data_IF_636965507651
#
_entry.id   IF_636965507651
#
_cell.length_a   1.000
_cell.length_b   1.000
_cell.length_c   1.000
_cell.angle_alpha   90.00
_cell.angle_beta   90.00
_cell.angle_gamma   90.00
#
_symmetry.space_group_name_H-M   'P 1'
#
loop_
_entity.id
_entity.type
_entity.pdbx_description
1 polymer ?
#
# COMPACT_ATOMS: atom_id res chain seq x y z
N UNK A 1 -21.07 -45.78 15.07
CA UNK A 1 -20.32 -45.46 14.80
C UNK A 1 -20.38 -43.95 13.89
N UNK A 2 -21.14 -43.39 13.46
CA UNK A 2 -21.36 -42.27 12.43
C UNK A 2 -21.67 -41.03 13.55
N UNK A 3 -22.30 -41.48 15.05
CA UNK A 3 -22.80 -40.39 15.84
C UNK A 3 -21.54 -39.65 16.96
N UNK A 4 -20.31 -40.05 16.72
CA UNK A 4 -18.94 -39.74 17.39
C UNK A 4 -18.38 -38.36 16.50
N UNK A 5 -17.91 -39.43 15.25
CA UNK A 5 -17.18 -38.21 14.35
C UNK A 5 -18.08 -36.56 13.94
N UNK A 6 -18.91 -36.73 13.99
CA UNK A 6 -20.53 -35.25 13.96
C UNK A 6 -20.03 -34.38 15.38
N UNK A 7 -19.59 -35.13 16.40
CA UNK A 7 -19.31 -34.32 17.67
C UNK A 7 -17.84 -33.44 17.56
N UNK A 8 -16.97 -34.35 17.13
CA UNK A 8 -15.37 -33.92 16.58
C UNK A 8 -15.33 -32.53 15.91
N UNK A 9 -16.21 -32.52 14.96
CA UNK A 9 -16.17 -31.65 13.50
C UNK A 9 -16.77 -30.59 14.34
N UNK A 10 -17.53 -30.18 15.18
CA UNK A 10 -19.09 -29.14 15.66
C UNK A 10 -17.90 -28.58 16.62
N UNK A 11 -16.66 -29.21 17.51
CA UNK A 11 -15.75 -29.02 18.46
C UNK A 11 -14.78 -27.81 17.64
N UNK A 12 -14.18 -28.31 16.17
CA UNK A 12 -12.79 -28.37 15.46
C UNK A 12 -13.59 -26.55 14.80
N UNK A 13 -15.14 -26.31 14.61
CA UNK A 13 -15.47 -25.19 13.65
C UNK A 13 -15.74 -24.20 14.80
N UNK A 14 -15.89 -24.52 16.28
CA UNK A 14 -16.06 -23.59 17.80
C UNK A 14 -14.88 -23.25 17.51
N UNK A 15 -13.84 -23.88 17.75
CA UNK A 15 -12.32 -23.54 18.54
C UNK A 15 -12.01 -21.95 17.22
N UNK A 16 -12.24 -22.75 15.58
CA UNK A 16 -11.93 -21.66 15.10
C UNK A 16 -13.04 -20.39 15.07
N UNK A 17 -13.97 -20.45 15.58
CA UNK A 17 -14.63 -19.25 15.80
C UNK A 17 -14.36 -18.03 16.47
N UNK A 18 -13.87 -18.80 17.55
CA UNK A 18 -13.36 -18.55 18.91
C UNK A 18 -12.29 -17.64 18.70
N UNK A 19 -11.05 -18.21 17.75
CA UNK A 19 -9.99 -17.79 17.32
C UNK A 19 -10.22 -16.04 16.41
N UNK A 20 -11.73 -16.56 15.44
CA UNK A 20 -11.77 -15.28 14.88
C UNK A 20 -12.40 -14.15 15.76
N UNK A 21 -13.02 -14.63 17.14
CA UNK A 21 -13.46 -13.64 17.77
C UNK A 21 -12.48 -13.61 18.73
N UNK A 22 -11.12 -13.31 18.99
CA UNK A 22 -10.45 -12.99 20.17
C UNK A 22 -9.74 -12.20 19.22
N UNK A 23 -9.84 -11.25 17.93
CA UNK A 23 -9.49 -10.18 17.60
C UNK A 23 -10.37 -8.53 18.50
N UNK A 24 -10.11 -8.68 19.78
CA UNK A 24 -10.72 -7.46 20.63
C UNK A 24 -9.48 -6.60 20.15
N UNK A 25 -9.89 -5.57 19.67
CA UNK A 25 -9.15 -4.37 19.92
C UNK A 25 -8.07 -4.25 19.79
N UNK A 26 -7.34 -4.31 18.46
CA UNK A 26 -5.67 -4.07 18.21
C UNK A 26 -5.75 -2.09 18.62
N UNK A 27 -5.94 -1.96 19.81
CA UNK A 27 -5.59 -0.71 20.30
C UNK A 27 -4.16 0.00 19.77
N UNK A 28 -3.67 0.77 18.48
CA UNK A 28 -2.60 1.57 18.31
C UNK A 28 -1.47 1.11 17.38
N UNK A 29 -1.70 0.11 17.11
CA UNK A 29 -0.90 0.41 16.06
C UNK A 29 -1.00 0.64 14.72
N UNK A 30 -0.34 1.81 14.06
CA UNK A 30 -0.93 2.58 12.90
C UNK A 30 0.02 1.59 11.70
N UNK A 31 -0.75 1.15 11.18
CA UNK A 31 -0.08 -0.40 10.28
C UNK A 31 0.47 0.47 8.76
N UNK A 32 1.69 0.38 8.23
CA UNK A 32 2.31 1.18 7.39
C UNK A 32 2.36 2.45 7.14
N UNK A 33 2.88 3.41 8.03
CA UNK A 33 3.13 4.70 8.75
C UNK A 33 4.01 5.41 8.45
N UNK A 34 4.96 4.79 7.16
CA UNK A 34 6.33 4.77 7.36
C UNK A 34 6.67 4.55 5.93
N UNK A 35 7.71 5.60 5.07
CA UNK A 35 8.16 5.00 3.58
C UNK A 35 9.13 5.51 3.63
N UNK A 36 10.50 4.87 2.99
CA UNK A 36 11.28 6.08 2.69
C UNK A 36 11.04 6.13 0.79
N UNK A 37 10.40 7.84 1.03
CA UNK A 37 10.61 7.90 -0.49
C UNK A 37 11.41 8.30 -1.11
N UNK A 38 10.84 8.36 -2.71
CA UNK A 38 11.24 9.51 -3.89
C UNK A 38 11.17 10.94 -3.76
N UNK A 39 12.50 11.54 -4.19
CA UNK A 39 12.01 12.82 -4.29
C UNK A 39 11.18 13.68 -5.27
N UNK A 40 10.70 14.68 -5.89
CA UNK A 40 10.13 14.77 -7.17
C UNK A 40 11.04 14.48 -8.66
N UNK A 41 12.27 15.25 -8.62
CA UNK A 41 13.45 14.64 -9.70
C UNK A 41 13.21 13.11 -9.55
N UNK A 42 14.00 12.37 -8.45
CA UNK A 42 13.50 11.24 -8.88
C UNK A 42 12.51 10.37 -9.28
N UNK A 43 11.03 10.85 -9.00
CA UNK A 43 9.93 10.63 -9.51
C UNK A 43 9.83 10.51 -11.24
N UNK A 44 10.46 12.00 -11.13
CA UNK A 44 10.03 12.01 -12.83
C UNK A 44 10.97 11.52 -13.62
N UNK A 45 12.11 10.95 -12.90
CA UNK A 45 13.25 10.20 -13.63
C UNK A 45 12.58 8.18 -14.10
N UNK A 46 11.74 7.96 -12.75
CA UNK A 46 11.18 6.61 -12.85
C UNK A 46 9.99 6.77 -14.10
N UNK A 47 9.28 7.78 -14.44
CA UNK A 47 8.53 8.41 -15.25
C UNK A 47 8.70 8.13 -16.38
N UNK A 48 10.01 8.93 -16.49
CA UNK A 48 10.57 8.95 -17.69
C UNK A 48 11.77 7.36 -18.27
N UNK A 49 11.67 6.69 -17.54
CA UNK A 49 12.59 5.45 -17.71
C UNK A 49 11.16 4.13 -18.25
N UNK A 50 10.08 4.63 -17.25
CA UNK A 50 8.81 3.64 -17.85
C UNK A 50 8.23 4.13 -18.89
N UNK A 51 8.57 5.19 -19.37
CA UNK A 51 8.00 5.68 -20.80
C UNK A 51 8.91 5.40 -21.76
N UNK A 52 10.03 5.49 -21.19
CA UNK A 52 11.10 5.22 -23.04
C UNK A 52 11.32 3.48 -22.90
N UNK A 53 10.63 2.37 -22.06
CA UNK A 53 10.65 1.24 -21.70
C UNK A 53 11.83 0.41 -20.93
N UNK A 54 12.83 1.44 -20.19
CA UNK A 54 14.01 0.89 -19.43
C UNK A 54 13.73 0.14 -18.32
N UNK A 55 14.87 -0.37 -17.84
CA UNK A 55 14.54 -0.94 -16.63
C UNK A 55 14.72 0.21 -15.61
N UNK A 56 13.99 0.28 -14.79
CA UNK A 56 13.58 0.90 -13.73
C UNK A 56 14.86 1.08 -12.32
N UNK A 57 15.52 1.78 -12.26
CA UNK A 57 17.22 1.90 -11.57
C UNK A 57 17.16 3.47 -11.28
N UNK A 58 17.15 3.79 -10.17
CA UNK A 58 17.14 5.00 -9.25
C UNK A 58 18.48 5.10 -8.45
N UNK A 59 19.18 5.64 -8.87
CA UNK A 59 20.42 6.32 -7.98
C UNK A 59 19.98 7.89 -7.52
N UNK A 60 20.44 7.61 -6.05
CA UNK A 60 20.07 8.92 -5.33
C UNK A 60 20.96 10.10 -6.01
N UNK A 61 20.02 11.14 -5.90
CA UNK A 61 20.64 12.86 -5.77
C UNK A 61 21.80 12.72 -5.34
N UNK A 62 23.14 13.09 -5.31
CA UNK A 62 24.13 13.68 -4.21
C UNK A 62 24.24 14.88 -3.69
N UNK A 63 24.45 14.66 -2.16
CA UNK A 63 24.10 13.92 -1.59
C UNK A 63 23.37 12.74 -1.44
N UNK A 64 23.33 11.57 -1.13
CA UNK A 64 22.38 10.64 -1.12
C UNK A 64 21.34 11.14 0.18
N UNK A 65 19.81 11.84 -0.18
CA UNK A 65 19.27 11.90 1.01
C UNK A 65 18.01 10.91 0.31
N UNK A 66 17.64 9.84 1.50
CA UNK A 66 16.72 9.37 1.24
C UNK A 66 15.30 9.61 2.08
N UNK A 67 14.63 10.67 0.96
CA UNK A 67 13.38 11.38 2.05
C UNK A 67 12.47 10.25 3.10
N UNK A 68 12.03 10.42 4.13
CA UNK A 68 11.36 9.36 4.81
C UNK A 68 9.85 10.29 4.98
N UNK A 69 8.53 9.61 4.84
CA UNK A 69 7.03 10.35 4.62
C UNK A 69 6.52 9.46 6.17
N UNK A 70 5.90 10.18 6.26
CA UNK A 70 4.43 9.80 7.19
C UNK A 70 3.36 10.27 7.23
N UNK A 71 2.22 10.05 7.95
CA UNK A 71 1.15 10.43 7.83
C UNK A 71 1.32 12.21 7.96
N UNK A 72 0.65 13.01 7.22
CA UNK A 72 0.81 14.28 6.53
C UNK A 72 2.11 14.96 6.29
N UNK A 73 2.85 13.94 5.65
CA UNK A 73 4.01 14.62 4.77
C UNK A 73 3.53 14.84 3.55
N UNK A 74 3.94 15.46 2.72
CA UNK A 74 3.78 15.74 1.39
C UNK A 74 4.89 15.03 0.72
N UNK A 75 4.28 13.98 -0.42
CA UNK A 75 5.08 13.02 -1.07
C UNK A 75 4.52 13.46 -2.64
N UNK A 76 5.86 13.58 -3.64
CA UNK A 76 5.51 13.06 -4.94
C UNK A 76 4.86 11.89 -5.58
N UNK A 77 3.74 11.57 -6.23
CA UNK A 77 3.09 10.64 -6.79
C UNK A 77 3.40 10.66 -7.98
N UNK A 78 3.15 9.11 -9.22
CA UNK A 78 3.02 9.30 -10.17
C UNK A 78 1.44 8.98 -10.30
N UNK A 79 0.39 9.77 -11.01
CA UNK A 79 -1.00 10.24 -11.78
C UNK A 79 -0.71 9.67 -13.38
N UNK A 80 -2.11 9.22 -13.66
CA UNK A 80 -2.40 8.95 -15.08
C UNK A 80 -2.88 9.97 -15.79
N UNK A 81 -2.84 10.57 -16.89
CA UNK A 81 -4.15 11.44 -17.55
C UNK A 81 -5.23 10.49 -17.98
N UNK A 82 -6.19 10.65 -17.97
CA UNK A 82 -7.01 10.48 -18.62
C UNK A 82 -7.66 8.87 -18.11
N UNK A 83 -7.60 9.14 -16.43
CA UNK A 83 -8.00 7.93 -15.66
C UNK A 83 -9.28 8.45 -15.67
N UNK A 84 -10.53 7.82 -16.16
CA UNK A 84 -11.80 8.29 -16.47
C UNK A 84 -12.00 9.06 -15.23
N UNK A 85 -13.20 10.07 -15.73
CA UNK A 85 -13.53 10.90 -14.75
C UNK A 85 -14.87 10.25 -14.78
N UNK A 86 -15.14 10.78 -13.15
CA UNK A 86 -16.61 10.04 -12.77
C UNK A 86 -17.39 10.89 -13.68
N UNK A 87 -18.56 10.18 -14.91
CA UNK A 87 -19.58 10.36 -15.61
C UNK A 87 -18.98 10.46 -16.75
N UNK A 88 -17.90 10.41 -17.33
CA UNK A 88 -17.11 10.86 -18.48
C UNK A 88 -18.05 10.01 -19.27
N UNK A 89 -18.00 9.81 -20.87
CA UNK A 89 -19.04 8.77 -21.01
C UNK A 89 -17.56 7.77 -21.72
N UNK A 90 -18.30 6.58 -21.87
CA UNK A 90 -17.75 5.64 -22.39
C UNK A 90 -16.57 5.72 -23.15
N UNK A 91 -16.83 6.29 -24.25
CA UNK A 91 -15.67 6.39 -25.28
C UNK A 91 -14.40 7.58 -25.02
N UNK A 92 -14.10 8.12 -23.66
CA UNK A 92 -13.10 8.61 -23.02
C UNK A 92 -12.69 7.72 -21.96
N UNK A 93 -12.69 6.29 -21.87
CA UNK A 93 -12.41 5.37 -21.30
C UNK A 93 -10.58 4.72 -22.60
N UNK A 94 -9.72 4.61 -22.16
CA UNK A 94 -8.74 4.42 -22.58
C UNK A 94 -8.64 3.50 -22.97
N UNK A 95 -8.41 3.42 -24.66
CA UNK A 95 -8.21 2.35 -25.50
C UNK A 95 -6.81 0.92 -25.13
N UNK A 96 -7.00 0.13 -24.92
CA UNK A 96 -6.23 -0.73 -24.65
C UNK A 96 -4.76 -0.82 -24.96
N UNK A 97 -4.03 0.00 -25.97
CA UNK A 97 -3.33 0.27 -26.68
C UNK A 97 -2.72 1.50 -26.39
N UNK A 98 -3.23 2.78 -25.76
CA UNK A 98 -3.03 3.61 -25.75
C UNK A 98 -2.19 4.12 -24.41
N UNK A 99 -0.66 4.38 -24.77
CA UNK A 99 0.37 4.79 -23.63
C UNK A 99 -0.25 5.32 -23.01
N UNK A 100 0.16 4.71 -21.39
CA UNK A 100 -0.36 5.62 -20.07
C UNK A 100 0.22 7.31 -20.36
N UNK A 101 -0.21 8.20 -19.89
CA UNK A 101 0.41 9.47 -19.70
C UNK A 101 0.35 9.59 -18.56
N UNK A 102 1.87 9.45 -17.82
CA UNK A 102 2.16 9.26 -16.97
C UNK A 102 2.73 10.80 -16.28
N UNK A 103 2.26 11.48 -14.95
CA UNK A 103 2.78 12.75 -14.92
C UNK A 103 3.66 12.93 -13.28
N UNK A 104 4.51 13.78 -12.72
CA UNK A 104 4.56 13.96 -11.34
C UNK A 104 3.26 14.86 -10.22
N UNK A 105 2.55 14.58 -9.40
CA UNK A 105 2.24 15.73 -8.48
C UNK A 105 2.26 15.13 -7.14
N UNK A 106 2.84 16.59 -6.06
CA UNK A 106 2.85 15.81 -4.77
C UNK A 106 1.26 16.42 -4.08
N UNK A 107 1.23 15.44 -3.11
CA UNK A 107 -0.24 15.23 -2.38
C UNK A 107 0.49 15.22 -0.95
N UNK A 108 -0.34 15.54 -0.09
CA UNK A 108 -0.25 15.45 1.28
C UNK A 108 -0.93 13.95 2.09
N UNK A 109 0.31 12.64 3.27
CA UNK A 109 -0.42 12.00 2.72
C UNK A 109 -1.80 11.96 4.15
N UNK A 110 -2.96 11.48 4.16
CA UNK A 110 -3.68 11.56 4.84
C UNK A 110 -4.79 12.44 4.65
N UNK A 111 -6.46 12.18 4.44
CA UNK A 111 -7.70 12.29 4.41
C UNK A 111 -7.89 12.99 5.30
N UNK A 112 -8.48 14.21 6.02
CA UNK A 112 -9.03 14.58 6.83
C UNK A 112 -10.61 14.27 6.71
N UNK A 113 -10.73 14.50 7.59
CA UNK A 113 -12.33 13.90 7.70
C UNK A 113 -12.68 14.31 9.23
N UNK A 114 -14.16 14.32 9.66
CA UNK A 114 -14.78 15.03 10.61
C UNK A 114 -15.16 14.08 11.30
N UNK A 115 -15.45 12.66 11.17
CA UNK A 115 -15.68 12.20 12.18
C UNK A 115 -14.34 11.67 13.09
N UNK A 116 -13.29 11.63 12.55
CA UNK A 116 -11.69 11.06 13.27
C UNK A 116 -10.77 11.94 13.61
N UNK A 117 -10.64 12.04 14.71
CA UNK A 117 -9.50 12.60 15.45
C UNK A 117 -8.54 12.65 14.45
N UNK A 118 -7.65 13.04 13.48
CA UNK A 118 -6.29 12.99 12.70
C UNK A 118 -6.55 12.36 11.61
N UNK A 119 -5.75 12.12 10.85
CA UNK A 119 -6.31 11.49 9.47
C UNK A 119 -6.17 10.20 9.24
N UNK A 120 -6.69 9.98 7.79
CA UNK A 120 -7.07 8.51 7.40
C UNK A 120 -6.21 8.48 6.21
N UNK A 121 -5.08 7.20 6.57
CA UNK A 121 -3.93 7.71 5.77
C UNK A 121 -3.36 5.92 4.85
N UNK A 122 -4.37 5.09 5.29
CA UNK A 122 -4.61 4.00 4.65
C UNK A 122 -5.98 3.88 4.21
N UNK A 123 -6.12 3.02 3.05
CA UNK A 123 -7.92 2.48 2.33
C UNK A 123 -7.43 0.72 1.94
N UNK A 124 -8.22 0.68 2.29
CA UNK A 124 -8.27 -1.11 2.00
C UNK A 124 -8.87 -1.29 0.64
N UNK A 125 -8.45 -2.29 -0.47
CA UNK A 125 -8.35 -2.10 -1.51
C UNK A 125 -9.77 -2.79 -1.85
N UNK A 126 -10.25 -3.96 -1.11
CA UNK A 126 -11.74 -4.39 -0.54
C UNK A 126 -13.01 -3.19 -0.30
N UNK A 127 -12.23 -2.11 0.25
CA UNK A 127 -13.66 -1.14 0.56
C UNK A 127 -14.01 -0.42 -0.64
N UNK A 128 -13.39 -1.27 -1.92
CA UNK A 128 -14.00 -0.34 -3.24
C UNK A 128 -15.64 -0.47 -3.65
N UNK A 129 -16.34 -0.92 -2.66
CA UNK A 129 -18.19 -0.89 -2.67
C UNK A 129 -18.80 -0.15 -1.28
N UNK A 130 -17.58 0.75 -0.70
CA UNK A 130 -17.87 1.15 0.11
C UNK A 130 -18.06 2.82 -0.39
N UNK A 131 -19.19 3.88 0.30
CA UNK A 131 -19.52 5.39 -0.58
C UNK A 131 -18.29 5.77 -0.24
N UNK A 132 -17.87 6.01 0.69
CA UNK A 132 -16.49 6.96 0.93
C UNK A 132 -14.85 6.12 0.15
N UNK A 133 -15.09 5.85 -0.43
CA UNK A 133 -14.04 4.93 -1.38
C UNK A 133 -13.77 4.81 -2.86
N UNK A 134 -15.19 3.98 -2.73
CA UNK A 134 -15.48 3.97 -4.28
C UNK A 134 -15.21 4.62 -5.54
N UNK A 135 -15.44 6.04 -5.37
CA UNK A 135 -14.93 7.36 -6.18
C UNK A 135 -13.52 7.10 -6.54
N UNK A 136 -13.12 7.59 -5.44
CA UNK A 136 -11.43 7.39 -5.79
C UNK A 136 -10.83 6.49 -6.26
N UNK A 137 -11.26 4.94 -5.63
CA UNK A 137 -10.95 3.66 -6.05
C UNK A 137 -10.87 3.39 -7.52
N UNK A 138 -12.25 4.62 -7.98
CA UNK A 138 -12.52 3.86 -9.29
C UNK A 138 -11.55 4.92 -10.18
N UNK A 139 -11.43 6.04 -10.09
CA UNK A 139 -10.98 7.51 -11.10
C UNK A 139 -9.71 8.19 -10.23
N UNK A 140 -9.48 8.17 -8.84
CA UNK A 140 -8.48 8.68 -8.11
C UNK A 140 -7.46 8.00 -7.73
N UNK A 141 -7.21 7.23 -8.63
CA UNK A 141 -5.46 6.24 -8.09
C UNK A 141 -4.36 6.60 -8.37
N UNK A 142 -3.55 6.99 -7.76
CA UNK A 142 -2.30 7.17 -7.99
C UNK A 142 -1.05 5.94 -7.05
N UNK A 143 0.24 6.38 -7.77
CA UNK A 143 1.17 5.40 -7.05
C UNK A 143 2.24 5.90 -6.27
N UNK A 144 2.57 5.23 -5.19
CA UNK A 144 3.89 6.27 -4.75
C UNK A 144 5.00 5.29 -4.64
N UNK A 145 5.92 5.81 -5.23
CA UNK A 145 7.42 5.47 -5.58
C UNK A 145 8.08 5.47 -4.23
N UNK A 146 8.50 4.18 -3.12
CA UNK A 146 9.47 4.38 -2.26
C UNK A 146 10.33 2.83 -2.53
N UNK A 147 11.57 3.06 -1.53
CA UNK A 147 12.70 2.39 -1.21
C UNK A 147 12.51 1.32 -0.51
N UNK A 148 11.60 1.29 0.59
CA UNK A 148 11.11 0.61 1.57
C UNK A 148 9.92 1.18 1.92
N UNK A 149 9.41 0.08 2.98
CA UNK A 149 8.15 0.70 3.95
C UNK A 149 8.35 0.08 5.21
N UNK A 150 8.17 0.65 6.20
CA UNK A 150 8.23 -0.41 7.67
C UNK A 150 6.85 -0.07 8.19
N UNK A 151 6.81 -1.42 8.72
CA UNK A 151 5.86 -2.18 10.12
C UNK A 151 6.26 -2.61 11.18
N UNK A 152 5.16 -2.59 12.14
CA UNK A 152 5.75 -2.44 13.41
C UNK A 152 5.09 -4.25 14.22
N UNK A 153 6.15 -5.30 14.15
CA UNK A 153 5.59 -6.53 15.00
C UNK A 153 4.62 -6.28 15.65
N UNK A 154 3.42 -6.81 15.78
CA UNK A 154 2.51 -7.09 16.50
C UNK A 154 2.82 -7.55 17.81
N UNK A 155 3.78 -8.57 17.95
CA UNK A 155 3.90 -8.64 19.57
C UNK A 155 5.61 -9.05 20.17
N UNK A 156 6.49 -8.81 19.03
CA UNK A 156 7.72 -8.95 19.31
C UNK A 156 8.59 -7.42 19.81
N UNK A 157 9.21 -7.65 21.13
CA UNK A 157 9.46 -6.43 21.37
C UNK A 157 11.27 -6.51 21.42
N UNK A 158 12.27 -5.74 21.61
CA UNK A 158 13.24 -5.01 22.00
C UNK A 158 13.96 -3.97 22.61
N UNK A 159 14.73 -4.06 23.32
CA UNK A 159 15.17 -3.00 23.93
C UNK A 159 15.50 -1.68 23.05
N UNK A 160 14.85 -0.51 23.37
CA UNK A 160 15.54 0.49 22.69
C UNK A 160 16.26 0.95 22.97
N UNK A 161 17.26 1.16 21.74
CA UNK A 161 18.73 1.73 21.80
C UNK A 161 19.17 3.35 23.11
N UNK A 162 17.63 3.81 23.01
CA UNK A 162 17.80 5.49 23.38
C UNK A 162 17.32 5.35 25.04
N UNK A 163 16.83 4.67 25.55
CA UNK A 163 16.26 4.29 26.45
C UNK A 163 16.08 2.69 27.19
N UNK A 164 16.42 1.93 26.90
CA UNK A 164 16.72 0.86 27.52
C UNK A 164 15.48 -0.13 27.64
N UNK A 165 14.05 0.55 27.22
CA UNK A 165 12.80 0.22 27.82
C UNK A 165 11.85 -0.83 26.36
N UNK A 166 11.69 -1.95 26.57
CA UNK A 166 11.01 -2.50 25.80
C UNK A 166 10.19 -2.11 24.71
N UNK A 167 10.47 -1.84 23.33
CA UNK A 167 9.76 -1.52 22.52
C UNK A 167 9.35 -2.09 21.72
N UNK A 168 8.53 -2.16 20.77
CA UNK A 168 7.84 -3.42 19.49
C UNK A 168 8.93 -2.94 18.08
N UNK A 169 9.44 -4.25 17.70
CA UNK A 169 10.46 -4.26 16.48
C UNK A 169 9.74 -3.64 15.61
N UNK A 170 10.48 -2.86 14.84
CA UNK A 170 10.18 -2.40 13.27
C UNK A 170 10.91 -3.17 12.84
N UNK A 171 10.19 -3.87 11.48
CA UNK A 171 11.01 -4.22 9.87
C UNK A 171 10.77 -3.11 9.20
N UNK A 172 12.01 -2.98 8.10
CA UNK A 172 11.82 -2.41 6.98
C UNK A 172 11.63 -3.62 6.00
N UNK A 173 10.52 -2.97 4.69
CA UNK A 173 10.33 -4.06 3.58
C UNK A 173 11.09 -3.22 2.63
N UNK A 174 11.49 -4.16 1.80
CA UNK A 174 11.51 -4.32 0.16
C UNK A 174 11.10 -5.14 -0.78
N UNK A 175 11.38 -5.01 -2.17
CA UNK A 175 11.59 -6.10 -3.14
C UNK A 175 12.53 -6.44 -3.52
N UNK A 176 13.10 -7.80 -3.56
CA UNK A 176 14.52 -8.25 -3.20
C UNK A 176 14.66 -7.52 -5.15
N UNK A 177 16.04 -7.56 -5.40
CA UNK A 177 16.52 -7.25 -6.70
C UNK A 177 16.20 -5.99 -6.94
N UNK A 178 15.38 -5.15 -6.76
CA UNK A 178 14.81 -3.67 -6.66
C UNK A 178 15.01 -2.52 -6.10
N UNK A 179 15.90 -1.56 -6.55
CA UNK A 179 15.96 -0.50 -6.08
C UNK A 179 14.95 0.53 -5.20
N UNK A 180 13.58 0.01 -5.57
CA UNK A 180 12.70 0.67 -5.50
C UNK A 180 11.28 0.03 -5.81
N UNK A 181 10.24 0.02 -4.96
CA UNK A 181 8.56 -0.50 -5.13
C UNK A 181 7.73 0.71 -5.58
N UNK A 182 6.71 0.31 -6.36
CA UNK A 182 5.15 0.70 -6.46
C UNK A 182 4.31 0.77 -5.29
N UNK A 183 3.96 1.44 -4.95
CA UNK A 183 2.69 1.29 -4.24
C UNK A 183 1.26 2.10 -4.67
N UNK A 184 0.33 1.50 -4.63
CA UNK A 184 -1.24 1.80 -4.71
C UNK A 184 -1.44 2.96 -3.94
N UNK A 185 -1.81 4.09 -4.14
CA UNK A 185 -2.54 4.79 -3.55
C UNK A 185 -4.03 5.11 -4.25
N UNK A 186 -4.89 6.08 -3.50
CA UNK A 186 -6.07 7.22 -4.02
C UNK A 186 -5.46 8.31 -3.30
N UNK A 187 -6.54 8.90 -4.05
CA UNK A 187 -6.36 10.69 -4.00
C UNK A 187 -7.83 11.47 -3.98
N UNK A 188 -7.89 12.29 -3.44
CA UNK A 188 -8.74 13.31 -3.16
C UNK A 188 -8.29 14.88 -2.89
N UNK A 189 -8.76 15.83 -3.62
CA UNK A 189 -8.45 17.15 -3.64
C UNK A 189 -6.52 17.08 -3.49
N UNK A 190 -6.14 17.82 -2.54
CA UNK A 190 -4.27 17.61 -2.68
C UNK A 190 -4.17 16.56 -1.73
N UNK A 191 -4.46 15.71 -1.45
CA UNK A 191 -4.10 14.45 -0.09
C UNK A 191 -4.36 13.12 -0.51
N UNK A 192 -3.47 12.10 -0.35
CA UNK A 192 -4.12 10.66 -0.72
C UNK A 192 -3.85 9.75 0.79
N UNK A 193 -4.55 8.66 -0.33
CA UNK A 193 -4.49 7.18 0.89
C UNK A 193 -3.47 6.23 0.43
N UNK A 194 -2.99 5.69 1.02
CA UNK A 194 -2.35 4.36 0.73
C UNK A 194 -3.06 3.04 0.59
N UNK A 195 -3.07 2.79 -0.65
CA UNK A 195 -4.01 1.51 -0.39
C UNK A 195 -3.11 -0.10 -0.05
N UNK A 196 -3.99 -0.56 1.08
CA UNK A 196 -2.97 -1.68 1.32
C UNK A 196 -4.44 -3.03 0.83
N UNK A 197 -3.54 -4.10 1.03
CA UNK A 197 -4.34 -5.78 1.22
C UNK A 197 -3.92 -6.64 1.92
N UNK A 198 -4.21 -8.01 2.05
CA UNK A 198 -4.26 -8.94 2.78
C UNK A 198 -2.58 -9.25 2.53
N UNK A 199 -2.06 -9.34 4.16
CA UNK A 199 -0.77 -9.84 4.24
C UNK A 199 -0.26 -10.81 3.24
N UNK A 200 0.78 -11.30 2.30
CA UNK A 200 1.43 -12.50 2.11
C UNK A 200 2.39 -13.25 2.87
N UNK A 201 2.81 -14.08 2.29
CA UNK A 201 3.62 -15.21 3.32
C UNK A 201 4.76 -14.56 4.44
N UNK A 202 5.53 -13.50 3.40
CA UNK A 202 6.42 -12.76 4.11
C UNK A 202 5.71 -11.94 5.42
N UNK A 203 5.07 -11.04 4.96
CA UNK A 203 4.32 -10.38 6.19
C UNK A 203 3.94 -10.70 7.26
N UNK A 204 2.96 -11.85 7.11
CA UNK A 204 1.88 -12.26 8.19
C UNK A 204 2.79 -12.35 9.28
N UNK A 205 4.14 -12.73 9.46
CA UNK A 205 4.80 -13.01 10.80
C UNK A 205 5.24 -11.70 11.36
N UNK A 206 4.46 -10.61 10.61
CA UNK A 206 4.75 -9.11 11.20
C UNK A 206 3.41 -8.58 11.93
N UNK A 207 2.89 -8.62 10.38
CA UNK A 207 1.32 -7.81 10.59
C UNK A 207 0.04 -8.79 9.34
N UNK A 208 -0.84 -8.46 9.84
CA UNK A 208 -2.11 -9.25 8.80
C UNK A 208 -2.52 -8.57 7.67
N UNK A 209 -1.70 -7.48 7.40
CA UNK A 209 -1.77 -6.45 6.06
C UNK A 209 -0.57 -5.83 5.47
N UNK A 210 -0.55 -5.47 4.09
CA UNK A 210 0.49 -5.02 3.94
C UNK A 210 -0.13 -3.86 2.47
N UNK A 211 0.74 -2.57 2.29
CA UNK A 211 1.02 -2.39 1.28
C UNK A 211 0.54 -2.53 -0.06
N UNK A 212 -0.51 -2.17 -0.63
CA UNK A 212 -0.62 -2.89 -2.41
C UNK A 212 0.25 -2.44 -3.31
N UNK A 213 1.35 -3.41 -3.29
CA UNK A 213 2.66 -3.78 -4.23
C UNK A 213 2.44 -3.56 -5.32
N UNK A 214 2.76 -2.82 -6.33
CA UNK A 214 2.39 -2.83 -7.80
C UNK A 214 3.97 -3.41 -8.54
N UNK A 215 4.25 -4.16 -9.53
CA UNK A 215 4.80 -4.41 -10.52
C UNK A 215 4.91 -2.92 -11.97
N UNK A 216 6.00 -2.83 -12.23
CA UNK A 216 6.01 -1.35 -13.25
C UNK A 216 4.85 -1.74 -14.04
N UNK A 217 4.45 -3.37 -14.30
CA UNK A 217 4.16 -4.13 -15.75
C UNK A 217 2.31 -3.24 -15.47
N UNK A 218 2.54 -3.83 -14.00
CA UNK A 218 0.96 -3.93 -13.89
C UNK A 218 0.64 -2.48 -13.56
N UNK A 219 1.19 -1.43 -13.92
CA UNK A 219 0.82 0.17 -13.61
C UNK A 219 -0.74 0.55 -14.75
N UNK A 220 -0.60 -0.07 -15.82
CA UNK A 220 -2.05 0.00 -16.79
C UNK A 220 -3.24 -0.47 -15.88
N UNK A 221 -3.21 -1.81 -15.77
CA UNK A 221 -3.89 -2.60 -15.05
C UNK A 221 -4.15 -1.72 -13.66
N UNK A 222 -3.52 -1.16 -12.75
CA UNK A 222 -3.63 -0.25 -11.65
C UNK A 222 -4.70 0.86 -12.16
N UNK A 223 -3.67 2.06 -13.09
CA UNK A 223 -4.92 2.85 -13.32
C UNK A 223 -6.22 2.56 -14.31
N UNK A 224 -6.15 1.51 -15.26
CA UNK A 224 -7.18 1.08 -15.71
C UNK A 224 -8.94 0.28 -15.15
N UNK A 225 -9.61 0.19 -15.70
CA UNK A 225 -11.24 -0.65 -15.10
C UNK A 225 -10.76 -2.00 -14.18
N UNK A 226 -9.66 -2.39 -14.65
CA UNK A 226 -9.76 -3.96 -14.17
C UNK A 226 -8.86 -3.64 -12.56
N UNK A 227 -8.27 -2.95 -12.17
CA UNK A 227 -7.59 -2.77 -10.88
C UNK A 227 -7.99 -3.85 -9.90
N UNK A 228 -9.14 -4.04 -9.43
CA UNK A 228 -9.57 -4.82 -8.03
C UNK A 228 -9.00 -5.95 -8.42
N UNK A 229 -8.17 -6.55 -9.57
CA UNK A 229 -7.23 -8.16 -10.03
C UNK A 229 -6.01 -8.08 -9.30
N UNK A 230 -5.66 -6.84 -8.79
CA UNK A 230 -4.39 -6.43 -8.21
C UNK A 230 -4.71 -6.61 -6.91
N UNK A 231 -5.85 -6.89 -6.04
CA UNK A 231 -5.89 -7.33 -5.06
C UNK A 231 -5.14 -8.50 -4.33
N UNK A 232 -4.88 -9.30 -4.58
CA UNK A 232 -4.36 -10.61 -4.25
C UNK A 232 -2.44 -10.47 -4.71
N UNK A 233 -2.11 -10.31 -3.73
CA UNK A 233 -0.51 -10.05 -4.02
C UNK A 233 0.28 -10.89 -2.82
N UNK A 234 -0.23 -12.54 -3.28
CA UNK A 234 0.22 -13.49 -2.08
C UNK A 234 1.69 -13.97 -3.03
N UNK A 235 2.04 -13.39 -4.90
CA UNK A 235 2.99 -13.59 -5.05
C UNK A 235 3.99 -12.72 -5.25
N UNK A 236 3.66 -11.76 -4.67
CA UNK A 236 4.76 -10.17 -4.51
C UNK A 236 5.61 -10.75 -3.56
N UNK A 237 7.24 -10.97 -3.89
CA UNK A 237 8.24 -11.16 -3.01
C UNK A 237 8.17 -10.34 -1.71
N UNK A 238 8.39 -10.38 -0.58
CA UNK A 238 9.05 -9.22 0.37
C UNK A 238 9.78 -9.69 1.02
N UNK A 239 11.16 -8.89 1.37
CA UNK A 239 12.62 -8.82 2.30
C UNK A 239 11.84 -8.29 3.33
N UNK A 240 11.87 -8.47 4.48
CA UNK A 240 11.64 -7.93 5.75
C UNK A 240 13.27 -7.62 6.86
N UNK A 241 13.76 -6.53 6.73
CA UNK A 241 14.74 -6.17 8.12
C UNK A 241 14.58 -5.70 9.13
N UNK A 242 15.64 -6.19 9.97
CA UNK A 242 15.59 -5.51 11.47
C UNK A 242 16.08 -4.11 11.24
N UNK A 243 15.23 -3.17 11.79
CA UNK A 243 15.07 -1.66 11.78
C UNK A 243 15.86 -1.04 13.33
#
# INVERSE_FOLDING_TARGET
MIRETLRSCCRMQSAKYVWLKSQGKQEGVHMCGRCITLTYDEVMDVIHQIEVGLSIQVEPDWPAQYPQAYPKSRVPLILSEGAPDFGAPESSAPQPNQQLRLFAEEKTWGFEESWKNGVVFNTRIESADKPMWRESLAHRRCVICARGFFETHATETVPSPKTGRMIKAQYEFNVPDQSILFIGGIWKEDRFSMVTTQANADMVPIHHRMPLVLRPAELASWFGPEYLRLADRSAIPLEAHRA
#
